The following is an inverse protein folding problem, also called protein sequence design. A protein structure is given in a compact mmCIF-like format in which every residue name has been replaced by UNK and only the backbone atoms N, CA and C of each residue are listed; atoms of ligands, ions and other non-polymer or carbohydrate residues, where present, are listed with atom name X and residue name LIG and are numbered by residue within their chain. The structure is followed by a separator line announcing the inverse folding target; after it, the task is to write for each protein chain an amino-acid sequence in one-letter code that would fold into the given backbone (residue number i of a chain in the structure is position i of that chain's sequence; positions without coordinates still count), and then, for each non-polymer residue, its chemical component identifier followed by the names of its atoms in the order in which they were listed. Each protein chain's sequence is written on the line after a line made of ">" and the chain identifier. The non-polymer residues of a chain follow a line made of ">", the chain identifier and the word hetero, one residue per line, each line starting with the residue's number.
data_IF_223216125447
#
_entry.id   IF_223216125447
#
_cell.length_a   1.000
_cell.length_b   1.000
_cell.length_c   1.000
_cell.angle_alpha   90.00
_cell.angle_beta   90.00
_cell.angle_gamma   90.00
#
_symmetry.space_group_name_H-M   'P 1'
#
loop_
_entity.id
_entity.type
_entity.pdbx_description
1 polymer ?
#
# COMPACT_ATOMS: atom_id res chain seq x y z
N UNK A 1 37.34 -40.50 -0.87
CA UNK A 1 36.43 -40.22 -0.27
C UNK A 1 36.17 -38.89 -0.62
N UNK A 2 35.37 -38.59 -1.03
CA UNK A 2 34.97 -36.80 -1.07
C UNK A 2 34.27 -36.65 0.00
N UNK A 3 34.45 -35.69 1.11
CA UNK A 3 33.67 -35.21 2.33
C UNK A 3 32.56 -34.37 1.33
N UNK A 4 30.84 -34.94 1.14
CA UNK A 4 29.96 -33.78 0.91
C UNK A 4 29.42 -32.92 1.73
N UNK A 5 29.64 -31.36 1.38
CA UNK A 5 28.89 -30.93 2.47
C UNK A 5 27.61 -31.13 2.96
N UNK A 6 27.38 -30.75 4.25
CA UNK A 6 26.17 -31.39 4.57
C UNK A 6 25.17 -30.12 3.96
N UNK A 7 24.24 -31.09 3.71
CA UNK A 7 23.34 -29.86 2.61
C UNK A 7 23.38 -29.78 1.17
N UNK A 8 24.14 -30.69 0.70
CA UNK A 8 24.25 -31.59 -0.82
C UNK A 8 23.12 -32.04 -1.68
N UNK A 9 21.98 -31.47 -2.00
CA UNK A 9 20.84 -32.44 -2.59
C UNK A 9 21.64 -33.45 -3.88
N UNK A 10 21.20 -34.57 -3.35
CA UNK A 10 21.39 -35.81 -4.41
C UNK A 10 20.59 -36.34 -5.61
N UNK A 11 20.47 -35.61 -6.63
CA UNK A 11 20.01 -36.06 -7.40
C UNK A 11 20.29 -37.50 -7.62
N UNK A 12 18.69 -38.28 -7.39
CA UNK A 12 19.18 -39.88 -7.95
C UNK A 12 19.58 -39.70 -9.42
N UNK A 13 20.39 -40.57 -10.18
CA UNK A 13 20.78 -41.29 -11.39
C UNK A 13 20.63 -42.37 -11.66
N UNK A 14 19.59 -43.06 -12.48
CA UNK A 14 19.27 -44.44 -13.02
C UNK A 14 19.90 -45.35 -13.82
N UNK A 15 20.16 -46.25 -13.60
CA UNK A 15 20.34 -46.97 -14.82
C UNK A 15 19.79 -48.47 -15.46
N UNK A 16 20.19 -48.70 -16.73
CA UNK A 16 19.37 -49.85 -17.88
C UNK A 16 19.83 -51.60 -16.61
N UNK A 17 18.22 -51.58 -16.28
CA UNK A 17 18.25 -52.83 -15.21
C UNK A 17 18.27 -52.72 -14.03
N UNK A 18 18.64 -51.76 -13.31
CA UNK A 18 18.50 -50.58 -11.90
C UNK A 18 17.10 -51.22 -11.13
N UNK A 19 17.13 -52.09 -9.95
CA UNK A 19 16.23 -52.31 -9.30
C UNK A 19 15.97 -50.93 -8.40
N UNK A 20 14.75 -50.25 -8.50
CA UNK A 20 14.58 -49.08 -8.13
C UNK A 20 13.92 -49.24 -6.64
N UNK A 21 14.63 -48.77 -5.00
CA UNK A 21 14.22 -48.46 -4.43
C UNK A 21 13.08 -47.59 -3.83
N UNK A 22 12.74 -47.62 -2.13
CA UNK A 22 12.29 -46.42 -1.63
C UNK A 22 12.38 -45.39 -2.17
N UNK A 23 14.10 -45.50 -1.00
CA UNK A 23 14.88 -44.40 -1.06
C UNK A 23 15.18 -43.19 -2.06
N UNK A 24 15.28 -44.44 -3.11
CA UNK A 24 15.56 -43.69 -4.90
C UNK A 24 14.24 -42.79 -5.24
N UNK A 25 13.05 -43.45 -4.96
CA UNK A 25 11.50 -42.55 -4.90
C UNK A 25 11.41 -41.51 -4.15
N UNK A 26 12.31 -41.90 -2.99
CA UNK A 26 11.98 -40.54 -2.02
C UNK A 26 12.97 -39.35 -2.10
N UNK A 27 14.13 -39.71 -2.77
CA UNK A 27 15.06 -39.09 -3.22
C UNK A 27 14.11 -38.07 -4.46
N UNK A 28 13.79 -38.52 -5.62
CA UNK A 28 13.24 -37.92 -6.60
C UNK A 28 11.87 -37.24 -5.70
N UNK A 29 11.48 -37.70 -5.14
CA UNK A 29 10.19 -36.51 -4.72
C UNK A 29 10.59 -35.07 -3.87
N UNK A 30 11.50 -35.78 -2.70
CA UNK A 30 12.15 -34.82 -1.93
C UNK A 30 12.77 -33.71 -2.83
N UNK A 31 13.80 -34.04 -3.93
CA UNK A 31 14.52 -33.33 -4.62
C UNK A 31 13.39 -31.93 -5.45
N UNK A 32 11.98 -32.60 -5.90
CA UNK A 32 11.33 -31.63 -6.14
C UNK A 32 11.05 -30.67 -5.58
N UNK A 33 10.60 -31.39 -4.10
CA UNK A 33 9.57 -30.41 -3.11
C UNK A 33 10.42 -29.55 -2.75
N UNK A 34 11.82 -29.41 -2.33
CA UNK A 34 12.18 -28.78 -1.68
C UNK A 34 13.42 -27.54 -3.13
N UNK A 35 13.45 -27.95 -4.58
CA UNK A 35 13.84 -27.15 -5.44
C UNK A 35 12.27 -25.69 -5.68
N UNK A 36 11.18 -26.60 -5.39
CA UNK A 36 9.92 -25.79 -5.04
C UNK A 36 10.24 -24.53 -4.11
N UNK A 37 10.06 -25.30 -2.86
CA UNK A 37 10.34 -24.16 -1.84
C UNK A 37 11.53 -23.02 -1.45
N UNK A 38 12.62 -23.98 -2.38
CA UNK A 38 13.88 -22.73 -2.58
C UNK A 38 13.24 -21.70 -3.51
N UNK A 39 12.41 -22.12 -4.73
CA UNK A 39 12.15 -20.67 -5.45
C UNK A 39 11.41 -19.92 -5.06
N UNK A 40 10.32 -20.51 -3.79
CA UNK A 40 9.27 -19.44 -3.31
C UNK A 40 9.88 -19.07 -2.11
N UNK A 41 10.75 -19.00 -1.51
CA UNK A 41 11.27 -18.61 -0.26
C UNK A 41 12.56 -17.51 -1.05
N UNK A 42 13.27 -17.54 -2.03
CA UNK A 42 14.49 -16.90 -2.30
C UNK A 42 13.67 -16.13 -3.47
N UNK A 43 13.24 -15.85 -4.50
CA UNK A 43 12.30 -15.08 -5.03
C UNK A 43 11.02 -14.42 -4.82
N UNK A 44 10.57 -14.64 -3.75
CA UNK A 44 9.16 -14.15 -3.51
C UNK A 44 9.05 -14.06 -1.70
N UNK A 45 8.11 -13.48 -1.08
CA UNK A 45 7.60 -12.90 -0.04
C UNK A 45 6.74 -13.75 0.78
N UNK A 46 6.81 -14.36 1.75
CA UNK A 46 5.68 -15.15 2.65
C UNK A 46 4.16 -14.48 2.08
N UNK A 47 3.45 -15.03 2.31
CA UNK A 47 2.19 -14.87 2.50
C UNK A 47 1.01 -15.23 1.40
N UNK A 48 -0.53 -14.57 1.14
CA UNK A 48 -1.19 -15.04 0.68
C UNK A 48 -1.00 -14.71 -0.76
N UNK A 49 -1.18 -15.39 -1.63
CA UNK A 49 -0.57 -15.75 -2.77
C UNK A 49 -2.51 -15.18 -3.58
N UNK A 50 -3.03 -15.74 -3.46
CA UNK A 50 -4.62 -15.29 -3.84
C UNK A 50 -5.82 -16.09 -3.44
N UNK A 51 -7.05 -15.37 -3.08
CA UNK A 51 -7.90 -15.73 -2.08
C UNK A 51 -7.65 -15.67 -0.46
N UNK A 52 -8.15 -16.63 -0.13
CA UNK A 52 -8.15 -16.72 1.62
C UNK A 52 -8.93 -15.97 2.28
N UNK A 53 -9.58 -14.87 1.60
CA UNK A 53 -10.41 -13.99 2.49
C UNK A 53 -11.17 -14.53 3.33
N UNK A 54 -11.67 -14.24 4.25
CA UNK A 54 -12.13 -13.96 5.62
C UNK A 54 -13.54 -13.86 5.24
N UNK A 55 -14.80 -13.93 5.84
CA UNK A 55 -16.14 -13.55 5.37
C UNK A 55 -17.38 -13.65 6.35
N UNK A 56 -17.70 -12.90 6.67
CA UNK A 56 -19.08 -12.94 8.15
C UNK A 56 -20.16 -13.04 7.06
N UNK A 57 -21.54 -13.94 7.78
CA UNK A 57 -22.51 -13.95 7.00
C UNK A 57 -23.48 -13.92 8.27
N UNK A 58 -24.05 -12.76 8.60
CA UNK A 58 -25.35 -12.47 10.13
C UNK A 58 -25.95 -13.76 9.60
N UNK A 59 -26.25 -14.11 11.03
CA UNK A 59 -27.14 -15.14 11.11
C UNK A 59 -27.86 -15.04 12.22
N UNK A 60 -28.94 -15.65 13.06
CA UNK A 60 -29.74 -15.60 13.96
C UNK A 60 -29.97 -17.22 14.29
N UNK A 61 -30.05 -16.95 15.79
CA UNK A 61 -29.78 -18.06 16.87
C UNK A 61 -31.31 -18.20 17.23
N UNK A 62 -31.77 -19.50 17.27
CA UNK A 62 -33.52 -19.70 17.71
C UNK A 62 -33.87 -18.71 18.70
N UNK A 63 -33.20 -18.02 19.49
CA UNK A 63 -33.63 -17.17 20.40
C UNK A 63 -33.46 -15.91 20.23
N UNK A 64 -33.09 -15.37 19.01
CA UNK A 64 -33.22 -14.09 17.84
C UNK A 64 -31.73 -13.68 18.39
N UNK A 65 -30.75 -13.85 19.39
CA UNK A 65 -29.48 -13.10 18.82
C UNK A 65 -28.53 -13.60 17.61
N UNK A 66 -27.93 -12.26 17.28
CA UNK A 66 -26.89 -12.55 16.19
C UNK A 66 -26.25 -12.83 16.16
N UNK A 67 -25.03 -13.75 14.77
CA UNK A 67 -23.65 -13.81 14.94
C UNK A 67 -23.36 -13.77 13.83
N UNK A 68 -22.03 -14.03 13.69
CA UNK A 68 -21.32 -14.05 12.61
C UNK A 68 -21.32 -15.61 12.38
N UNK A 69 -21.50 -16.04 11.13
CA UNK A 69 -20.90 -17.42 10.55
C UNK A 69 -19.72 -17.15 9.60
N UNK A 70 -18.64 -17.25 9.77
CA UNK A 70 -17.53 -17.09 9.08
C UNK A 70 -17.12 -18.02 8.39
N UNK A 71 -16.80 -17.80 7.04
CA UNK A 71 -16.08 -18.46 6.38
C UNK A 71 -14.97 -18.73 5.33
N UNK A 72 -13.52 -19.31 5.04
CA UNK A 72 -12.89 -18.89 4.22
C UNK A 72 -12.84 -19.35 3.15
N UNK A 73 -12.71 -18.17 1.97
CA UNK A 73 -13.00 -18.67 0.72
C UNK A 73 -11.20 -19.60 0.55
N UNK A 74 -11.65 -20.56 -1.00
CA UNK A 74 -10.92 -21.27 -1.51
C UNK A 74 -8.75 -19.94 -2.14
N UNK A 75 -8.20 -20.44 -1.72
CA UNK A 75 -6.83 -19.77 -2.09
C UNK A 75 -6.08 -20.42 -1.91
N UNK A 76 -4.60 -19.26 -2.01
CA UNK A 76 -3.26 -20.23 -1.76
C UNK A 76 -2.61 -19.33 -1.03
N UNK A 77 -1.14 -20.08 -0.10
CA UNK A 77 -0.43 -18.66 0.67
C UNK A 77 0.69 -19.45 0.65
N UNK A 78 1.87 -18.86 0.80
CA UNK A 78 2.83 -19.53 0.60
C UNK A 78 3.51 -19.59 2.21
N UNK A 79 3.74 -19.89 2.43
CA UNK A 79 4.93 -19.90 3.99
C UNK A 79 5.98 -19.40 3.99
N UNK A 80 6.79 -18.90 5.48
CA UNK A 80 8.31 -18.86 5.04
C UNK A 80 9.24 -19.81 5.15
N UNK A 81 8.50 -20.91 4.64
CA UNK A 81 9.74 -21.91 4.44
C UNK A 81 9.23 -22.31 3.25
N UNK A 82 8.59 -21.67 2.67
CA UNK A 82 8.41 -21.77 0.77
C UNK A 82 7.15 -23.28 0.58
N UNK A 83 6.28 -23.43 1.55
CA UNK A 83 5.52 -24.37 1.52
C UNK A 83 4.28 -23.95 0.79
N UNK A 84 3.49 -24.20 0.03
CA UNK A 84 1.95 -24.02 -0.92
C UNK A 84 1.44 -24.28 0.39
N UNK A 85 0.41 -23.69 0.99
CA UNK A 85 -0.85 -23.92 1.59
C UNK A 85 -2.42 -23.46 0.68
N UNK A 86 -2.97 -24.83 0.07
CA UNK A 86 -3.70 -24.55 -0.81
C UNK A 86 -4.89 -24.73 0.05
N UNK A 87 -5.96 -24.13 0.12
CA UNK A 87 -7.71 -24.23 0.81
C UNK A 87 -8.72 -24.44 -0.74
N UNK A 88 -8.69 -25.51 -1.07
CA UNK A 88 -9.89 -26.11 -2.33
C UNK A 88 -11.04 -25.36 -2.29
N UNK A 89 -12.03 -25.19 -1.15
CA UNK A 89 -13.21 -25.13 -1.48
C UNK A 89 -13.43 -24.19 -0.26
N UNK A 90 -14.27 -23.30 -0.04
CA UNK A 90 -14.85 -22.53 1.16
C UNK A 90 -14.86 -23.09 2.15
N UNK A 91 -14.25 -22.91 3.40
CA UNK A 91 -13.94 -23.72 4.80
C UNK A 91 -14.98 -22.57 5.69
N UNK A 92 -15.55 -23.17 6.30
CA UNK A 92 -16.34 -22.33 7.78
C UNK A 92 -15.88 -22.45 8.67
N UNK A 93 -15.44 -21.57 9.61
CA UNK A 93 -14.69 -21.90 10.94
C UNK A 93 -15.14 -22.80 12.01
N UNK A 94 -14.64 -23.27 12.28
CA UNK A 94 -15.40 -24.56 13.41
C UNK A 94 -15.81 -23.76 15.26
N UNK A 95 -16.68 -23.46 15.14
CA UNK A 95 -16.91 -22.59 16.66
C UNK A 95 -16.66 -23.79 18.02
N UNK A 96 -16.60 -24.47 17.56
CA UNK A 96 -16.14 -25.86 18.73
C UNK A 96 -14.30 -25.73 19.20
N UNK A 97 -14.11 -25.85 17.71
CA UNK A 97 -12.74 -25.51 17.89
C UNK A 97 -11.89 -24.76 18.43
N UNK A 98 -12.71 -23.39 18.07
CA UNK A 98 -12.36 -21.93 18.81
C UNK A 98 -12.42 -22.36 20.59
N UNK A 99 -13.34 -23.06 20.50
CA UNK A 99 -13.54 -23.41 22.19
C UNK A 99 -12.97 -24.35 22.52
N UNK A 100 -12.49 -25.53 22.30
CA UNK A 100 -11.50 -26.42 22.45
C UNK A 100 -10.38 -26.14 22.64
N UNK A 101 -9.84 -25.11 21.82
CA UNK A 101 -8.70 -24.42 22.07
C UNK A 101 -8.13 -23.41 22.84
N UNK A 102 -9.34 -23.11 23.62
CA UNK A 102 -9.59 -21.93 24.99
C UNK A 102 -8.72 -21.07 25.24
N UNK A 103 -8.82 -20.22 23.77
CA UNK A 103 -7.73 -19.00 23.28
C UNK A 103 -8.55 -17.71 23.81
N UNK A 104 -9.74 -17.78 24.54
CA UNK A 104 -10.83 -16.48 24.39
C UNK A 104 -10.33 -16.26 26.19
N UNK A 105 -10.32 -14.70 26.14
CA UNK A 105 -10.31 -14.19 27.30
C UNK A 105 -11.53 -13.61 27.65
N UNK A 106 -11.92 -12.62 28.74
CA UNK A 106 -12.92 -12.62 29.20
C UNK A 106 -12.84 -10.59 28.62
N UNK A 107 -12.75 -10.60 27.20
CA UNK A 107 -13.20 -9.69 26.71
C UNK A 107 -14.08 -9.48 25.41
N UNK A 108 -15.55 -9.26 25.23
CA UNK A 108 -16.28 -9.02 24.55
C UNK A 108 -16.20 -8.70 22.93
N UNK A 109 -14.92 -7.96 23.02
CA UNK A 109 -14.37 -6.79 21.92
C UNK A 109 -12.91 -7.08 21.60
N UNK A 110 -12.27 -8.44 22.06
CA UNK A 110 -11.37 -9.16 21.52
C UNK A 110 -11.11 -9.37 20.34
N UNK A 111 -10.24 -9.47 19.42
CA UNK A 111 -9.97 -9.90 18.45
C UNK A 111 -9.33 -11.04 18.27
N UNK A 112 -9.09 -12.06 18.09
CA UNK A 112 -8.43 -13.23 17.80
C UNK A 112 -8.02 -13.42 16.39
N UNK A 113 -6.82 -13.36 16.18
CA UNK A 113 -6.14 -14.03 14.88
C UNK A 113 -6.11 -15.22 14.44
N UNK A 114 -6.61 -15.43 12.83
CA UNK A 114 -6.79 -16.80 12.37
C UNK A 114 -5.94 -16.97 11.70
N UNK A 115 -5.29 -18.28 11.75
CA UNK A 115 -3.84 -18.52 10.96
C UNK A 115 -4.33 -19.68 9.88
N UNK A 116 -3.16 -19.80 8.46
CA UNK A 116 -3.01 -20.59 8.18
C UNK A 116 -2.07 -21.41 8.31
N UNK A 117 -1.87 -22.35 8.61
CA UNK A 117 -0.68 -23.24 8.92
C UNK A 117 -0.27 -24.94 8.10
N UNK A 118 0.85 -24.97 7.87
CA UNK A 118 0.51 -26.47 7.11
C UNK A 118 1.17 -27.81 8.45
N UNK A 119 0.74 -28.84 7.90
CA UNK A 119 0.68 -29.70 8.76
C UNK A 119 0.80 -31.20 7.75
N UNK A 120 2.32 -31.92 8.28
CA UNK A 120 2.09 -33.28 7.56
C UNK A 120 1.70 -34.62 8.60
N UNK A 121 0.76 -35.27 7.90
CA UNK A 121 -0.23 -36.30 8.63
C UNK A 121 0.50 -37.75 8.19
N UNK A 122 1.18 -38.51 8.80
CA UNK A 122 1.81 -39.95 8.32
C UNK A 122 0.14 -40.66 8.88
N UNK A 123 -0.64 -40.91 7.90
CA UNK A 123 -2.28 -41.82 8.17
C UNK A 123 -1.75 -43.48 9.12
N UNK A 124 -1.89 -43.64 9.81
CA UNK A 124 -2.24 -45.17 11.24
C UNK A 124 -2.05 -45.83 10.29
N UNK A 125 -0.55 -46.80 10.80
CA UNK A 125 -0.74 -47.94 9.77
C UNK A 125 -2.03 -48.79 9.65
N UNK A 126 -2.52 -49.60 8.57
CA UNK A 126 -3.67 -50.24 8.83
C UNK A 126 -3.53 -51.39 9.46
N UNK A 127 -4.99 -51.97 10.69
CA UNK A 127 -4.21 -52.74 11.73
C UNK A 127 -3.75 -54.00 11.38
N UNK A 128 -2.74 -54.01 12.07
CA UNK A 128 -1.80 -55.33 11.94
C UNK A 128 -2.86 -56.82 11.73
N UNK A 129 -1.43 -57.15 10.04
CA UNK A 129 -1.79 -58.77 10.26
C UNK A 129 -1.79 -59.64 11.15
N UNK A 130 -3.02 -60.16 12.09
CA UNK A 130 -2.39 -61.32 12.88
C UNK A 130 -1.50 -62.26 12.58
N UNK A 131 -0.15 -62.57 11.52
CA UNK A 131 0.28 -63.17 10.84
C UNK A 131 1.79 -62.81 10.55
N UNK A 132 3.06 -63.15 10.64
CA UNK A 132 3.95 -63.23 10.73
C UNK A 132 5.51 -62.24 9.72
N UNK A 133 4.13 -61.70 8.88
CA UNK A 133 5.10 -60.27 8.14
C UNK A 133 5.09 -59.49 8.86
N UNK A 134 5.99 -58.32 8.58
CA UNK A 134 6.18 -57.53 9.03
C UNK A 134 4.90 -56.46 8.65
N UNK A 135 4.54 -55.47 10.06
CA UNK A 135 3.48 -54.64 9.44
C UNK A 135 3.47 -53.88 8.33
N UNK A 136 2.21 -53.47 7.64
CA UNK A 136 1.91 -52.10 6.53
C UNK A 136 2.60 -51.06 7.15
N UNK A 137 4.10 -50.53 6.95
CA UNK A 137 4.56 -49.30 7.18
C UNK A 137 3.52 -48.11 6.65
N UNK A 138 3.13 -47.02 7.22
CA UNK A 138 1.86 -46.59 6.41
C UNK A 138 2.94 -45.91 4.88
N UNK A 139 1.84 -45.68 3.71
CA UNK A 139 2.50 -45.59 2.25
C UNK A 139 2.42 -44.10 1.67
N UNK A 140 2.16 -43.41 2.62
CA UNK A 140 1.90 -41.92 2.18
C UNK A 140 1.78 -40.71 3.08
N UNK A 141 2.13 -39.40 2.56
CA UNK A 141 1.97 -38.52 3.65
C UNK A 141 0.97 -37.52 3.49
N UNK A 142 0.27 -37.67 4.31
CA UNK A 142 -1.01 -36.10 3.85
C UNK A 142 -0.75 -34.85 4.27
N UNK A 143 -0.36 -33.85 3.25
CA UNK A 143 0.00 -32.68 3.02
C UNK A 143 -1.16 -31.73 3.55
N UNK A 144 -1.37 -30.90 4.76
CA UNK A 144 -2.50 -30.81 4.68
C UNK A 144 -2.46 -29.27 5.27
N UNK A 145 -3.28 -28.09 5.17
CA UNK A 145 -3.56 -26.92 5.28
C UNK A 145 -4.41 -26.76 6.51
N UNK A 146 -3.81 -26.26 7.69
CA UNK A 146 -5.03 -26.57 8.52
C UNK A 146 -5.68 -24.86 9.27
N UNK A 147 -6.19 -24.50 9.42
CA UNK A 147 -6.84 -23.51 10.02
C UNK A 147 -6.92 -23.56 11.32
N UNK A 148 -6.22 -21.79 12.36
CA UNK A 148 -6.41 -22.25 13.64
C UNK A 148 -6.99 -20.92 13.86
N UNK A 149 -6.72 -21.07 15.44
CA UNK A 149 -6.56 -19.57 16.00
C UNK A 149 -5.60 -19.40 16.91
N UNK A 150 -5.06 -18.16 16.87
CA UNK A 150 -4.07 -17.53 17.84
C UNK A 150 -4.79 -17.33 19.27
N UNK A 151 -4.11 -16.47 20.25
CA UNK A 151 -4.28 -15.46 21.53
C UNK A 151 -4.58 -13.92 20.75
N UNK A 152 -5.02 -13.08 21.22
CA UNK A 152 -5.06 -11.70 21.16
C UNK A 152 -3.51 -10.94 20.72
N UNK A 153 -2.48 -11.64 21.84
CA UNK A 153 -0.68 -11.39 21.53
C UNK A 153 -0.36 -11.98 20.67
N UNK A 154 -1.03 -12.85 19.91
CA UNK A 154 -0.08 -13.82 19.03
C UNK A 154 0.15 -13.41 17.35
N UNK A 155 -1.12 -12.01 17.21
CA UNK A 155 -1.18 -10.65 15.88
C UNK A 155 0.55 -10.21 15.88
N UNK A 156 1.02 -10.57 16.61
CA UNK A 156 2.53 -9.94 16.24
C UNK A 156 2.90 -10.02 14.44
N UNK A 157 3.53 -9.15 14.42
CA UNK A 157 4.01 -8.92 12.79
C UNK A 157 4.60 -10.06 12.27
N UNK A 158 3.42 -11.02 11.62
CA UNK A 158 4.19 -12.33 10.91
C UNK A 158 5.22 -12.46 9.56
N UNK A 159 5.23 -10.66 9.83
CA UNK A 159 6.73 -10.08 8.91
C UNK A 159 7.74 -10.10 9.43
N UNK A 160 8.13 -10.03 10.86
CA UNK A 160 9.08 -10.41 11.46
C UNK A 160 9.89 -11.60 11.57
N UNK A 161 10.88 -11.84 10.65
CA UNK A 161 12.15 -12.12 10.59
C UNK A 161 12.09 -13.91 10.35
N UNK A 162 12.54 -14.26 9.29
CA UNK A 162 13.78 -15.83 9.58
C UNK A 162 13.99 -16.09 8.15
N UNK A 163 15.43 -16.22 7.93
CA UNK A 163 15.42 -16.81 6.87
C UNK A 163 16.31 -17.88 6.81
N UNK A 164 14.54 -18.99 6.55
CA UNK A 164 15.47 -20.46 6.63
C UNK A 164 16.52 -20.90 5.98
N UNK A 165 17.56 -21.46 6.69
CA UNK A 165 18.61 -22.55 6.08
C UNK A 165 18.49 -22.39 4.66
N UNK A 166 19.35 -22.15 3.87
CA UNK A 166 19.36 -22.72 2.07
C UNK A 166 18.84 -24.11 1.98
N UNK A 167 19.17 -24.76 3.16
CA UNK A 167 19.33 -26.25 3.14
C UNK A 167 17.93 -26.67 3.74
N UNK A 168 17.11 -26.10 4.07
CA UNK A 168 15.86 -26.61 4.84
C UNK A 168 14.93 -27.07 3.73
N UNK A 169 14.22 -27.75 4.42
CA UNK A 169 12.94 -28.44 2.84
C UNK A 169 11.75 -27.42 3.58
N UNK A 170 10.67 -27.75 2.68
CA UNK A 170 8.97 -27.42 3.15
C UNK A 170 8.89 -27.73 4.00
N UNK A 171 8.47 -27.05 5.32
CA UNK A 171 7.83 -27.60 6.85
C UNK A 171 9.46 -27.39 7.44
N UNK A 172 10.09 -26.74 7.22
CA UNK A 172 11.70 -26.56 8.02
C UNK A 172 12.12 -27.78 8.38
N UNK A 173 12.93 -27.46 9.71
CA UNK A 173 13.48 -27.87 10.71
C UNK A 173 12.56 -28.75 11.46
N UNK A 174 13.02 -30.49 11.41
CA UNK A 174 12.31 -31.06 12.15
C UNK A 174 11.76 -30.48 14.21
N UNK A 175 10.74 -30.70 14.49
CA UNK A 175 10.28 -30.03 15.91
C UNK A 175 10.46 -28.83 15.87
N UNK A 176 10.32 -27.71 14.71
CA UNK A 176 10.24 -26.17 14.72
C UNK A 176 8.53 -26.02 14.82
N UNK A 177 7.64 -24.71 15.44
CA UNK A 177 6.79 -24.69 15.38
C UNK A 177 6.28 -24.54 13.79
N UNK A 178 4.95 -24.82 13.31
CA UNK A 178 4.79 -24.58 11.92
C UNK A 178 4.77 -22.67 11.69
N UNK A 179 5.07 -22.72 10.75
CA UNK A 179 4.61 -20.84 10.24
C UNK A 179 3.32 -20.91 10.07
N UNK A 180 2.75 -19.34 10.97
CA UNK A 180 1.37 -19.35 10.31
C UNK A 180 1.66 -17.92 9.35
N UNK A 181 0.50 -18.09 8.55
CA UNK A 181 -0.04 -17.00 7.48
C UNK A 181 -1.08 -16.46 8.17
N UNK A 182 -1.35 -15.43 8.69
CA UNK A 182 -2.50 -14.27 9.28
C UNK A 182 -3.46 -14.34 8.26
N UNK A 183 -4.80 -14.84 8.61
CA UNK A 183 -5.91 -14.67 7.29
C UNK A 183 -7.13 -13.21 7.86
N UNK A 184 -7.20 -13.13 9.00
CA UNK A 184 -7.25 -12.00 9.63
C UNK A 184 -7.69 -12.11 11.02
N UNK A 185 -9.05 -11.70 11.91
CA UNK A 185 -9.69 -11.57 13.41
C UNK A 185 -11.18 -12.02 13.09
N UNK A 186 -11.23 -12.26 14.38
CA UNK A 186 -12.70 -12.78 15.07
C UNK A 186 -13.31 -12.56 16.11
N UNK A 187 -13.92 -12.08 16.11
CA UNK A 187 -14.57 -11.73 17.71
C UNK A 187 -15.13 -12.50 18.10
N UNK A 188 -15.07 -13.29 19.65
CA UNK A 188 -16.32 -14.38 20.30
C UNK A 188 -17.12 -13.76 21.28
N UNK A 189 -18.17 -14.39 20.94
CA UNK A 189 -18.86 -14.15 21.83
C UNK A 189 -19.22 -15.30 22.78
N UNK A 190 -18.44 -15.17 24.43
CA UNK A 190 -18.79 -16.10 25.10
C UNK A 190 -19.86 -17.05 25.71
N UNK A 191 -20.75 -16.28 25.69
CA UNK A 191 -22.11 -16.80 26.30
C UNK A 191 -22.83 -17.21 25.03
N UNK A 192 -22.93 -17.18 23.87
CA UNK A 192 -23.53 -17.97 22.63
C UNK A 192 -22.67 -18.91 21.96
N UNK A 193 -21.73 -18.83 22.38
CA UNK A 193 -20.43 -19.74 21.87
C UNK A 193 -20.16 -19.36 20.05
N UNK A 194 -20.54 -18.29 20.15
CA UNK A 194 -21.04 -17.68 18.38
C UNK A 194 -19.51 -16.92 17.65
N UNK A 195 -19.27 -16.41 16.84
CA UNK A 195 -18.21 -15.51 16.40
C UNK A 195 -19.39 -13.85 16.62
N UNK A 196 -18.81 -12.94 16.86
CA UNK A 196 -20.04 -11.94 16.70
C UNK A 196 -19.38 -10.72 15.85
N UNK A 197 -18.25 -10.84 15.26
CA UNK A 197 -17.64 -10.06 14.39
C UNK A 197 -16.22 -10.86 13.51
N UNK A 198 -15.93 -10.12 12.27
CA UNK A 198 -14.72 -10.53 11.77
C UNK A 198 -14.29 -9.09 10.92
N UNK A 199 -13.25 -9.74 10.94
CA UNK A 199 -12.40 -8.32 10.01
C UNK A 199 -11.05 -9.06 9.54
N UNK A 200 -10.38 -8.07 8.60
CA UNK A 200 -9.90 -8.47 7.84
C UNK A 200 -8.44 -7.67 8.27
N UNK A 201 -8.44 -6.63 9.10
CA UNK A 201 -7.33 -5.59 9.84
C UNK A 201 -8.12 -5.35 11.79
N UNK A 202 -7.26 -5.33 12.19
CA UNK A 202 -7.45 -4.93 13.30
C UNK A 202 -5.82 -4.41 14.05
N UNK A 203 -5.97 -3.10 15.27
CA UNK A 203 -4.73 -2.69 15.53
C UNK A 203 -3.74 -2.48 14.36
N UNK A 204 -4.00 -1.83 12.73
CA UNK A 204 -2.64 -1.84 12.64
C UNK A 204 -2.16 -3.25 11.62
N UNK A 205 -2.42 -4.24 11.89
CA UNK A 205 -2.10 -5.69 11.44
C UNK A 205 -2.72 -6.20 10.37
N UNK A 206 -2.34 -6.60 9.33
CA UNK A 206 -3.19 -7.08 8.13
C UNK A 206 -2.61 -8.15 7.59
N UNK A 207 -3.23 -9.25 7.09
CA UNK A 207 -2.57 -10.34 6.20
C UNK A 207 -1.68 -9.92 5.53
N UNK A 208 -0.31 -10.54 5.48
CA UNK A 208 0.17 -10.40 4.41
C UNK A 208 0.10 -11.13 3.50
N UNK A 209 0.67 -10.78 2.07
CA UNK A 209 0.63 -10.82 0.81
C UNK A 209 1.92 -11.44 0.07
N UNK A 210 1.76 -12.57 -0.73
CA UNK A 210 2.99 -12.79 -1.56
C UNK A 210 3.84 -11.73 -2.36
N UNK A 211 4.93 -11.87 -1.94
CA UNK A 211 5.76 -10.59 -3.06
C UNK A 211 6.53 -11.15 -3.86
N UNK A 212 7.29 -10.35 -4.35
CA UNK A 212 8.21 -10.76 -5.61
C UNK A 212 9.43 -9.79 -5.43
N UNK A 213 10.65 -10.61 -5.27
CA UNK A 213 12.46 -10.74 -5.13
C UNK A 213 12.65 -10.33 -6.59
N UNK A 214 12.86 -9.04 -6.99
CA UNK A 214 13.92 -8.95 -8.22
C UNK A 214 14.27 -7.50 -8.36
N UNK A 215 15.25 -7.80 -9.08
CA UNK A 215 16.09 -6.81 -9.70
C UNK A 215 15.39 -6.27 -11.14
N UNK A 216 15.23 -6.49 -12.39
CA UNK A 216 14.21 -6.66 -13.27
C UNK A 216 12.69 -7.29 -13.21
N UNK A 217 11.58 -6.39 -13.59
CA UNK A 217 10.68 -7.08 -14.24
C UNK A 217 10.04 -6.31 -15.45
N UNK A 218 10.12 -7.70 -16.41
CA UNK A 218 9.68 -6.81 -17.72
C UNK A 218 8.69 -7.47 -17.87
N UNK A 219 8.03 -6.81 -19.01
CA UNK A 219 6.10 -7.01 -19.13
C UNK A 219 6.14 -6.93 -20.83
N UNK A 220 7.00 -7.74 -21.36
CA UNK A 220 6.71 -8.11 -22.85
C UNK A 220 5.83 -7.78 -23.76
N UNK A 221 4.54 -7.60 -23.28
CA UNK A 221 3.30 -7.36 -23.83
C UNK A 221 3.42 -6.06 -23.68
N UNK A 222 4.35 -5.20 -23.61
CA UNK A 222 4.30 -3.63 -23.81
C UNK A 222 3.37 -3.18 -22.78
N UNK A 223 3.17 -3.86 -21.52
CA UNK A 223 2.41 -3.06 -20.17
C UNK A 223 2.55 -3.66 -19.27
N UNK A 224 2.83 -2.97 -18.18
CA UNK A 224 3.30 -3.13 -17.01
C UNK A 224 2.71 -2.43 -16.01
N UNK A 225 1.88 -2.98 -14.84
CA UNK A 225 0.93 -2.60 -13.69
C UNK A 225 1.21 -2.97 -12.65
N UNK A 226 1.27 -1.98 -11.55
CA UNK A 226 1.32 -2.27 -10.11
C UNK A 226 0.24 -1.84 -9.64
N UNK A 227 -0.46 -2.65 -8.29
CA UNK A 227 -1.85 -2.26 -8.43
C UNK A 227 -2.09 -2.48 -6.69
N UNK A 228 -2.59 -1.64 -5.73
CA UNK A 228 -3.42 -1.88 -4.54
C UNK A 228 -4.20 -3.11 -4.37
N UNK A 229 -5.28 -3.14 -5.47
CA UNK A 229 -6.15 -4.25 -5.27
C UNK A 229 -6.30 -4.90 -6.60
N UNK A 230 -6.89 -6.09 -6.66
CA UNK A 230 -7.82 -6.43 -7.81
C UNK A 230 -8.11 -5.65 -9.04
N UNK A 231 -7.76 -5.88 -10.59
CA UNK A 231 -7.85 -5.00 -11.45
C UNK A 231 -9.46 -5.19 -11.71
N UNK A 232 -10.61 -5.47 -10.72
CA UNK A 232 -11.96 -5.26 -10.82
C UNK A 232 -12.12 -4.21 -9.75
N UNK A 233 -11.65 -3.81 -8.57
CA UNK A 233 -12.18 -3.62 -7.85
C UNK A 233 -11.62 -1.46 -7.67
N UNK A 234 -12.36 -0.76 -8.19
CA UNK A 234 -12.72 0.55 -8.82
C UNK A 234 -12.01 0.89 -7.43
N UNK A 235 -11.45 2.37 -8.23
CA UNK A 235 -11.01 3.58 -6.87
C UNK A 235 -10.00 3.29 -5.87
N UNK A 236 -9.11 2.36 -6.35
CA UNK A 236 -7.89 1.79 -5.83
C UNK A 236 -6.87 2.27 -6.59
N UNK A 237 -5.54 2.74 -6.07
CA UNK A 237 -4.73 3.39 -6.54
C UNK A 237 -3.86 2.29 -7.54
N UNK A 238 -3.02 2.75 -8.64
CA UNK A 238 -2.41 1.86 -9.03
C UNK A 238 -1.38 2.63 -9.91
N UNK A 239 -0.15 2.21 -10.67
CA UNK A 239 0.66 2.74 -11.22
C UNK A 239 0.81 2.01 -12.35
N UNK A 240 1.40 2.48 -13.93
CA UNK A 240 1.47 1.46 -15.20
C UNK A 240 2.37 2.22 -16.13
N UNK A 241 3.44 1.53 -16.22
CA UNK A 241 4.07 2.01 -17.65
C UNK A 241 3.38 1.00 -18.95
N UNK A 242 3.37 2.14 -19.49
CA UNK A 242 3.27 1.47 -21.03
C UNK A 242 4.03 1.36 -21.89
N UNK A 243 4.91 0.87 -22.96
CA UNK A 243 5.64 1.24 -23.86
C UNK A 243 4.95 1.09 -25.18
N UNK A 244 5.96 1.18 -25.90
CA UNK A 244 5.43 1.86 -27.33
C UNK A 244 5.60 3.12 -27.79
N UNK A 245 5.59 3.97 -28.77
CA UNK A 245 5.86 5.13 -29.35
C UNK A 245 5.83 6.54 -28.55
N UNK A 246 4.25 6.64 -27.82
CA UNK A 246 3.83 7.08 -26.76
C UNK A 246 4.20 6.88 -25.72
N UNK A 247 4.78 6.15 -24.83
CA UNK A 247 5.72 5.93 -23.78
C UNK A 247 5.02 6.53 -22.86
N UNK A 248 4.23 5.81 -21.75
CA UNK A 248 3.36 6.65 -20.88
C UNK A 248 3.70 5.98 -19.26
N UNK A 249 4.14 6.60 -18.38
CA UNK A 249 3.93 6.54 -17.36
C UNK A 249 2.71 7.25 -16.75
N UNK A 250 1.99 6.57 -16.10
CA UNK A 250 0.61 6.87 -15.50
C UNK A 250 0.39 6.29 -13.99
N UNK A 251 -0.35 7.50 -13.29
CA UNK A 251 -0.81 7.22 -11.78
C UNK A 251 -1.82 7.59 -11.68
N UNK A 252 -3.07 7.27 -11.16
CA UNK A 252 -4.11 7.54 -10.56
C UNK A 252 -5.19 6.24 -9.91
N UNK A 253 -6.42 6.65 -9.89
CA UNK A 253 -7.60 5.50 -9.54
C UNK A 253 -8.12 4.53 -10.55
N UNK A 254 -7.64 2.84 -10.36
CA UNK A 254 -8.29 2.12 -11.69
C UNK A 254 -9.88 2.46 -11.70
N UNK A 255 -10.22 2.48 -12.21
CA UNK A 255 -11.43 2.19 -12.66
C UNK A 255 -12.81 0.75 -12.71
N UNK A 256 -13.60 0.62 -12.36
CA UNK A 256 -14.44 -0.61 -13.06
C UNK A 256 -13.97 -1.81 -14.16
N UNK A 257 -13.09 -1.35 -14.83
CA UNK A 257 -13.18 -2.06 -16.04
C UNK A 257 -10.99 -2.15 -16.28
N UNK A 258 -10.74 -1.62 -14.61
CA UNK A 258 -9.33 -2.02 -14.30
C UNK A 258 -8.58 -0.86 -15.02
N UNK A 259 -8.64 0.10 -15.89
CA UNK A 259 -7.84 1.38 -16.62
C UNK A 259 -7.58 2.08 -15.45
N UNK A 260 -6.21 3.07 -15.56
CA UNK A 260 -5.64 3.55 -14.97
C UNK A 260 -6.96 5.53 -15.25
N UNK A 261 -7.65 5.74 -14.43
CA UNK A 261 -7.86 7.27 -14.35
C UNK A 261 -6.45 7.89 -14.27
N UNK A 262 -6.00 8.70 -14.86
CA UNK A 262 -4.84 9.47 -14.63
C UNK A 262 -4.89 10.57 -14.06
N UNK A 263 -4.30 10.90 -12.71
CA UNK A 263 -3.97 11.92 -12.25
C UNK A 263 -2.50 12.73 -12.12
N UNK A 264 -1.39 11.94 -12.85
CA UNK A 264 -0.72 12.25 -13.03
C UNK A 264 0.38 11.16 -14.24
N UNK A 265 0.54 12.27 -15.23
CA UNK A 265 1.40 11.07 -16.36
C UNK A 265 2.71 11.98 -16.53
N UNK A 266 3.57 11.20 -17.22
CA UNK A 266 4.96 11.37 -17.68
C UNK A 266 4.89 10.73 -18.73
N UNK A 267 5.07 11.26 -20.10
CA UNK A 267 5.43 10.66 -21.67
C UNK A 267 6.95 10.35 -21.73
N UNK A 268 7.06 9.78 -22.88
CA UNK A 268 8.42 9.75 -23.45
C UNK A 268 9.48 10.63 -23.80
N UNK A 269 8.57 12.25 -24.12
CA UNK A 269 9.18 13.24 -23.90
C UNK A 269 9.42 13.70 -23.12
N UNK A 270 8.84 12.92 -21.59
CA UNK A 270 9.73 13.86 -20.22
C UNK A 270 7.82 15.49 -19.98
N UNK A 271 7.28 15.53 -20.64
CA UNK A 271 6.00 16.16 -20.16
C UNK A 271 5.33 15.39 -19.67
N UNK A 272 4.58 16.33 -18.69
CA UNK A 272 4.66 16.08 -17.18
C UNK A 272 2.79 16.38 -17.18
N UNK A 273 1.86 15.73 -17.18
CA UNK A 273 0.43 16.35 -16.45
C UNK A 273 -0.02 15.70 -15.28
N UNK A 274 -0.28 17.06 -14.67
CA UNK A 274 -0.87 16.78 -13.54
C UNK A 274 -2.50 17.46 -13.41
N UNK A 275 -3.65 16.58 -12.77
CA UNK A 275 -4.84 17.26 -12.48
C UNK A 275 -5.05 17.99 -11.01
N UNK A 276 -4.02 17.17 -10.34
CA UNK A 276 -3.69 18.01 -8.36
C UNK A 276 -2.64 19.67 -8.78
N UNK A 277 -2.54 19.10 -7.58
CA UNK A 277 -1.03 20.52 -7.32
C UNK A 277 0.27 19.60 -6.74
N UNK A 278 1.14 20.48 -7.68
CA UNK A 278 2.43 20.00 -7.27
C UNK A 278 3.28 20.94 -6.48
N UNK A 279 4.01 20.64 -5.52
CA UNK A 279 4.49 21.98 -4.75
C UNK A 279 5.98 21.34 -4.84
N UNK A 280 6.82 22.54 -4.96
CA UNK A 280 8.23 22.49 -5.19
C UNK A 280 8.53 23.76 -5.91
N UNK A 281 9.55 24.05 -5.86
CA UNK A 281 10.32 24.92 -7.09
C UNK A 281 10.59 24.26 -8.52
N UNK A 282 9.71 24.50 -9.32
CA UNK A 282 10.56 24.16 -10.49
C UNK A 282 11.85 24.85 -11.40
N UNK A 283 12.79 24.28 -11.06
CA UNK A 283 14.09 24.74 -11.50
C UNK A 283 13.94 24.93 -12.71
N UNK A 284 14.49 26.14 -13.32
CA UNK A 284 14.71 26.67 -14.63
C UNK A 284 13.04 27.11 -15.36
N UNK A 285 12.37 28.33 -14.62
CA UNK A 285 11.09 28.56 -15.49
C UNK A 285 10.86 30.13 -14.66
N UNK A 286 10.10 30.77 -15.20
CA UNK A 286 9.19 32.12 -14.53
C UNK A 286 8.17 31.79 -13.88
N UNK A 287 8.41 32.57 -12.52
CA UNK A 287 7.33 32.19 -11.42
C UNK A 287 6.37 33.40 -11.15
N UNK A 288 5.15 32.85 -10.99
CA UNK A 288 4.74 34.62 -11.09
C UNK A 288 3.52 34.52 -9.74
N UNK A 289 3.66 35.41 -9.24
CA UNK A 289 2.84 35.52 -8.36
C UNK A 289 2.15 37.36 -8.57
N UNK A 290 0.64 37.24 -8.37
CA UNK A 290 -0.19 38.20 -8.66
C UNK A 290 -1.30 38.37 -6.98
N UNK A 291 -1.73 39.37 -7.04
CA UNK A 291 -2.10 40.04 -5.67
C UNK A 291 -2.67 41.34 -5.74
N UNK A 292 -3.67 41.70 -4.89
CA UNK A 292 -3.22 43.06 -4.20
C UNK A 292 -2.33 43.08 -3.14
N UNK A 293 -2.39 44.72 -2.99
CA UNK A 293 -1.41 44.88 -1.36
C UNK A 293 -1.79 46.88 -1.44
N UNK A 294 -1.38 47.03 0.03
CA UNK A 294 -1.88 48.16 0.33
C UNK A 294 -0.58 48.96 0.41
N UNK A 295 -0.22 50.69 0.29
CA UNK A 295 0.95 51.42 0.45
C UNK A 295 2.08 50.90 1.44
N UNK A 296 3.03 51.03 1.02
CA UNK A 296 4.15 50.81 2.18
C UNK A 296 4.36 48.94 2.65
N UNK A 297 3.19 48.49 2.08
CA UNK A 297 3.52 46.64 1.88
C UNK A 297 4.89 46.39 1.23
N UNK A 298 5.24 44.94 1.65
CA UNK A 298 6.32 44.07 0.69
C UNK A 298 5.16 43.10 -0.11
N UNK A 299 5.95 43.64 -1.59
CA UNK A 299 5.19 42.02 -2.28
C UNK A 299 5.42 40.90 -1.89
N UNK A 300 4.71 39.95 -1.63
CA UNK A 300 4.91 38.44 -1.76
C UNK A 300 5.79 37.91 -2.65
N UNK A 301 6.66 36.99 -2.28
CA UNK A 301 7.62 36.22 -3.04
C UNK A 301 6.66 34.97 -3.73
N UNK A 302 7.03 34.78 -4.85
CA UNK A 302 6.35 33.40 -5.80
C UNK A 302 6.53 32.43 -4.91
N UNK A 303 5.82 31.19 -4.83
CA UNK A 303 5.90 30.18 -4.42
C UNK A 303 7.11 29.86 -5.07
N UNK A 304 8.35 29.38 -3.89
CA UNK A 304 9.56 28.68 -3.97
C UNK A 304 10.51 29.37 -4.16
N UNK A 305 10.20 30.77 -4.75
CA UNK A 305 11.27 31.77 -4.38
C UNK A 305 11.69 32.66 -2.85
N UNK A 306 12.79 31.89 -2.10
CA UNK A 306 12.95 32.56 -1.11
C UNK A 306 13.82 33.93 -0.80
N UNK A 307 14.00 34.65 -0.16
CA UNK A 307 14.06 36.05 0.04
C UNK A 307 16.11 35.78 -0.12
N UNK A 308 16.84 34.92 0.28
CA UNK A 308 17.92 34.72 0.33
C UNK A 308 18.49 34.32 -1.06
N UNK A 309 17.50 33.61 -1.98
CA UNK A 309 18.09 33.91 -3.17
C UNK A 309 17.89 35.09 -4.12
N UNK A 310 16.64 36.13 -3.86
CA UNK A 310 16.69 37.31 -3.85
C UNK A 310 17.89 38.36 -3.95
N UNK A 311 18.96 37.93 -2.20
CA UNK A 311 19.09 39.16 -1.53
C UNK A 311 20.66 38.72 -1.99
N UNK A 312 21.20 37.71 -2.96
CA UNK A 312 22.42 36.69 -3.64
C UNK A 312 22.63 37.12 -5.03
N UNK A 313 21.00 37.85 -5.54
CA UNK A 313 21.08 37.59 -6.83
C UNK A 313 21.14 36.60 -8.09
N UNK A 314 20.78 35.01 -7.14
CA UNK A 314 20.19 34.24 -7.69
C UNK A 314 18.96 33.88 -8.87
N UNK A 315 18.13 34.70 -8.00
CA UNK A 315 16.63 35.30 -8.79
C UNK A 315 16.26 36.99 -9.12
N UNK A 316 15.92 37.33 -10.42
CA UNK A 316 15.77 38.50 -10.93
C UNK A 316 14.02 38.54 -10.77
N UNK A 317 14.01 39.55 -9.97
CA UNK A 317 12.44 40.15 -9.55
C UNK A 317 12.21 41.17 -10.76
N UNK A 318 10.53 41.00 -11.81
CA UNK A 318 10.12 41.79 -12.52
C UNK A 318 8.65 42.10 -11.63
N UNK A 319 8.85 43.57 -11.09
CA UNK A 319 7.35 43.89 -10.25
C UNK A 319 6.48 44.68 -10.99
N UNK A 320 5.22 44.54 -11.49
CA UNK A 320 4.29 45.24 -12.57
C UNK A 320 3.08 45.35 -11.34
N UNK A 321 2.82 46.84 -11.26
CA UNK A 321 1.93 47.33 -10.25
C UNK A 321 1.12 48.77 -10.94
N UNK A 322 -0.27 48.05 -10.78
CA UNK A 322 -1.56 48.98 -11.16
C UNK A 322 -2.25 49.30 -10.03
N UNK A 323 -3.19 50.90 -9.81
CA UNK A 323 -3.99 51.69 -8.95
C UNK A 323 -5.04 50.92 -9.05
N UNK A 324 -5.76 50.01 -7.89
CA UNK A 324 -6.78 49.31 -8.15
C UNK A 324 -7.84 50.21 -7.86
N UNK A 325 -8.83 50.35 -8.95
CA UNK A 325 -10.01 51.56 -8.26
C UNK A 325 -11.21 50.88 -8.41
N UNK A 326 -11.34 49.26 -7.87
CA UNK A 326 -12.62 48.64 -7.51
C UNK A 326 -12.71 48.72 -5.95
N UNK A 327 -11.91 49.15 -5.04
CA UNK A 327 -12.03 48.83 -3.82
C UNK A 327 -11.51 49.84 -2.56
N UNK A 328 -12.93 50.79 -2.26
CA UNK A 328 -12.52 51.89 -1.73
C UNK A 328 -11.80 52.13 -0.21
N UNK A 329 -10.07 52.10 -0.87
CA UNK A 329 -9.66 53.14 0.15
C UNK A 329 -10.28 54.20 0.29
N UNK A 330 -11.33 54.32 1.05
CA UNK A 330 -12.59 55.58 1.23
C UNK A 330 -12.30 56.68 1.77
N UNK A 331 -12.34 57.94 1.12
CA UNK A 331 -12.71 59.21 2.00
C UNK A 331 -14.20 58.52 2.88
N UNK A 332 -14.08 59.06 4.07
CA UNK A 332 -14.99 58.15 5.00
C UNK A 332 -16.42 58.41 4.44
N UNK A 333 -17.59 57.28 4.49
CA UNK A 333 -19.22 57.92 4.02
C UNK A 333 -19.76 58.67 4.71
N UNK A 334 -19.76 60.32 4.45
CA UNK A 334 -19.96 61.33 4.32
C UNK A 334 -20.87 61.40 2.94
N UNK A 335 -22.42 60.85 2.74
CA UNK A 335 -23.45 61.82 1.93
C UNK A 335 -23.32 63.16 2.10
N UNK A 336 -23.54 63.81 0.94
CA UNK A 336 -23.87 63.22 -0.17
C UNK A 336 -22.54 64.08 -1.32
N UNK A 337 -21.35 64.02 -0.92
CA UNK A 337 -20.20 64.22 -1.62
C UNK A 337 -19.63 63.02 -2.71
N UNK A 338 -19.50 63.73 -4.10
CA UNK A 338 -18.95 62.81 -5.27
C UNK A 338 -17.40 62.82 -4.55
N UNK A 339 -16.89 61.71 -4.78
CA UNK A 339 -15.00 62.09 -4.67
C UNK A 339 -14.97 61.16 -5.99
N UNK A 340 -13.69 61.73 -6.87
CA UNK A 340 -12.94 61.52 -7.77
C UNK A 340 -11.35 60.67 -7.51
N UNK A 341 -11.18 59.81 -7.42
CA UNK A 341 -10.00 59.27 -7.11
C UNK A 341 -8.83 59.32 -8.04
N UNK A 342 -7.66 59.99 -8.19
CA UNK A 342 -6.93 59.71 -9.33
C UNK A 342 -5.16 59.46 -8.55
N UNK A 343 -4.73 58.31 -9.05
CA UNK A 343 -3.47 57.90 -9.06
C UNK A 343 -2.21 58.84 -8.91
N UNK A 344 -1.62 59.00 -7.78
CA UNK A 344 -0.18 60.17 -7.61
C UNK A 344 0.63 59.30 -7.89
N UNK A 345 0.92 58.13 -6.95
CA UNK A 345 1.68 57.46 -7.78
C UNK A 345 1.56 55.82 -7.35
N UNK A 346 2.56 55.34 -8.17
CA UNK A 346 2.12 53.61 -8.45
C UNK A 346 3.75 53.16 -8.77
N UNK A 347 4.30 52.96 -7.77
CA UNK A 347 5.85 51.84 -7.95
C UNK A 347 5.93 51.00 -7.11
N UNK A 348 7.65 50.54 -7.29
CA UNK A 348 7.93 49.62 -6.66
C UNK A 348 9.34 49.53 -6.19
N UNK A 349 10.02 49.87 -5.10
CA UNK A 349 11.09 49.86 -5.03
C UNK A 349 11.75 49.09 -3.60
N UNK A 350 12.50 47.93 -4.21
CA UNK A 350 13.12 47.06 -2.68
C UNK A 350 12.20 46.20 -2.69
N UNK A 351 11.10 46.10 -3.55
CA UNK A 351 9.68 45.39 -3.26
C UNK A 351 8.87 45.53 -2.52
N UNK A 352 8.94 47.12 -1.59
CA UNK A 352 8.08 47.70 -1.10
C UNK A 352 7.42 48.64 -2.10
N UNK A 353 5.63 48.40 -1.77
CA UNK A 353 4.60 49.15 -2.84
C UNK A 353 4.66 50.40 -2.62
N UNK A 354 4.59 51.55 -3.58
CA UNK A 354 3.94 53.11 -3.26
C UNK A 354 3.13 53.00 -3.95
N UNK A 355 2.11 53.43 -3.28
CA UNK A 355 0.65 53.44 -3.98
C UNK A 355 -0.46 54.96 -3.19
N UNK A 356 -0.37 55.93 -3.76
CA UNK A 356 -0.59 57.36 -3.54
C UNK A 356 -1.78 57.57 -4.13
N UNK A 357 -2.93 57.73 -3.36
CA UNK A 357 -3.90 58.15 -4.28
C UNK A 357 -4.52 59.86 -4.06
N UNK A 358 -4.88 60.33 -4.72
CA UNK A 358 -5.49 61.70 -4.50
C UNK A 358 -7.05 61.99 -4.55
N UNK A 359 -7.72 62.01 -3.75
CA UNK A 359 -9.54 62.05 -3.54
C UNK A 359 -9.78 63.85 -3.58
N UNK A 360 -10.40 64.18 -4.88
CA UNK A 360 -10.77 64.97 -5.41
C UNK A 360 -12.51 65.43 -4.95
N UNK A 361 -12.82 66.08 -4.04
CA UNK A 361 -14.38 66.41 -3.84
C UNK A 361 -14.82 67.38 -4.84
N UNK A 362 -16.09 66.64 -5.59
CA UNK A 362 -16.29 67.25 -7.27
C UNK A 362 -17.35 68.69 -7.20
N UNK A 363 -17.24 68.85 -5.84
CA UNK A 363 -18.34 70.18 -5.21
C UNK A 363 -17.48 71.38 -4.36
N UNK A 364 -16.79 70.88 -4.12
CA UNK A 364 -16.03 71.64 -3.41
C UNK A 364 -14.21 71.90 -3.55
N UNK A 365 -13.83 71.06 -4.68
CA UNK A 365 -12.46 70.85 -5.16
C UNK A 365 -11.63 70.49 -4.00
N UNK A 366 -12.24 69.94 -2.38
CA UNK A 366 -11.11 69.53 -1.61
C UNK A 366 -10.64 68.46 -1.84
N UNK A 367 -9.22 68.53 -1.40
CA UNK A 367 -8.39 67.53 -1.74
C UNK A 367 -7.91 66.52 -0.77
N UNK A 368 -8.13 65.21 -0.11
CA UNK A 368 -7.44 64.06 0.11
C UNK A 368 -5.75 63.03 -0.37
N UNK A 369 -5.09 63.16 0.12
CA UNK A 369 -3.94 62.20 -0.43
C UNK A 369 -4.23 61.20 0.93
N UNK A 370 -4.41 60.04 0.49
CA UNK A 370 -4.56 58.66 0.83
C UNK A 370 -3.30 57.34 0.72
N UNK A 371 -3.12 57.04 1.76
CA UNK A 371 -3.05 55.25 1.47
C UNK A 371 -3.68 55.07 -0.10
N UNK A 372 -3.05 53.90 -0.93
CA UNK A 372 -3.83 53.82 -1.84
C UNK A 372 -3.83 51.72 -2.15
N UNK A 373 -4.46 51.38 -2.86
CA UNK A 373 -4.63 49.92 -3.10
C UNK A 373 -4.12 49.88 -4.47
N UNK A 374 -2.67 48.67 -4.54
CA UNK A 374 -2.36 48.41 -5.88
C UNK A 374 -2.65 46.64 -6.05
N UNK A 375 -3.12 46.48 -7.10
CA UNK A 375 -3.08 45.35 -7.95
C UNK A 375 -1.27 44.72 -8.49
N UNK A 376 -0.72 43.89 -8.27
CA UNK A 376 0.25 43.59 -8.73
C UNK A 376 0.76 42.35 -9.37
N UNK A 377 1.96 42.20 -10.12
CA UNK A 377 1.93 40.85 -11.02
C UNK A 377 3.48 41.07 -10.22
N UNK A 378 4.46 39.98 -9.98
CA UNK A 378 5.43 39.85 -9.67
C UNK A 378 6.38 38.54 -10.31
N UNK A 379 6.66 39.07 -11.00
CA UNK A 379 7.92 37.77 -12.15
C UNK A 379 9.07 37.56 -11.73
N UNK A 380 9.58 36.19 -11.43
CA UNK A 380 10.34 35.51 -10.58
C UNK A 380 11.22 35.04 -11.62
N UNK A 381 12.66 35.61 -12.01
CA UNK A 381 13.29 34.69 -12.96
C UNK A 381 14.35 33.80 -12.47
N UNK A 382 14.60 33.01 -12.23
CA UNK A 382 15.66 32.03 -11.82
C UNK A 382 17.21 31.70 -13.27
N UNK A 383 18.03 32.83 -12.42
CA UNK A 383 19.40 32.53 -13.40
C UNK A 383 19.55 30.94 -13.57
N UNK A 384 19.29 30.56 -14.72
CA UNK A 384 20.37 29.41 -15.19
C UNK A 384 21.42 28.91 -14.83
#
# INVERSE_FOLDING_TARGET
>A
MSAISPGAFRRPTFYEGQIISAADLNSVVMTAQVAIAQHERYLHLPGIAEGLQIEGIERTTSGGETYQEVTVKPGLAVDGNGRHLAIATAERLSEDLFDDLGVAINDPLAYYPVFLSGRDETPAASGAPTSGCRGSAPTRIVEIAVIGFGRVEDAADPNNVVTADVTAGPGGDAGTAPWRVLLGFVQWNSALKRFSAVTSSHDGISPAYAGVRADEVVARGGKLALRTAPRTVSGNLAVEVEGGATGELRFGAQNSSGNIVPVFTVNAKGDLFAAGKISGAVPGGAQFQTGSTFDGMLLALPPGVTQAQVDSGAVTLQAHVTPHYGIPALPPPAAPHRWLMTPIECRVVDRRVYCRVRWTRTDTNQIQEMPGVCDYTLTAFTKA
#
